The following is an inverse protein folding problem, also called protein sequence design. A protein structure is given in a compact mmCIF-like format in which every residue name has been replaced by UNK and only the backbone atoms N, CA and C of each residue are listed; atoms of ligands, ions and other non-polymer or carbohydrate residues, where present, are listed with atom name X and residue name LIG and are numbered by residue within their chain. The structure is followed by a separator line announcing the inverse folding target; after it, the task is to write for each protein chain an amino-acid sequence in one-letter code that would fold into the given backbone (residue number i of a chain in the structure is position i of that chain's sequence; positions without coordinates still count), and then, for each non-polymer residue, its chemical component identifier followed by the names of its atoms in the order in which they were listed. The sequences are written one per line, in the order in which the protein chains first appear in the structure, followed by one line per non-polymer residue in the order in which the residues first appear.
data_IF_214354618919
#
_entry.id   IF_214354618919
#
_cell.length_a   1.000
_cell.length_b   1.000
_cell.length_c   1.000
_cell.angle_alpha   90.00
_cell.angle_beta   90.00
_cell.angle_gamma   90.00
#
_symmetry.space_group_name_H-M   'P 1'
#
loop_
_entity.id
_entity.type
_entity.pdbx_description
1 polymer ?
#
# COMPACT_ATOMS: atom_id res chain seq x y z
N UNK A 1 -31.74 -2.55 30.80
CA UNK A 1 -30.38 -1.71 30.67
C UNK A 1 -29.39 -2.00 29.55
N UNK A 2 -29.58 -1.94 28.26
CA UNK A 2 -28.68 -2.29 27.43
C UNK A 2 -26.74 -2.01 27.84
N UNK A 3 -26.56 -3.42 27.97
CA UNK A 3 -24.85 -3.17 27.91
C UNK A 3 -24.01 -2.51 26.87
N UNK A 4 -23.11 -1.81 27.21
CA UNK A 4 -22.80 -0.73 26.45
C UNK A 4 -21.44 -1.55 26.46
N UNK A 5 -21.09 -2.55 24.86
CA UNK A 5 -20.08 -2.44 24.65
C UNK A 5 -18.50 -1.95 24.87
N UNK A 6 -18.13 -1.55 25.98
CA UNK A 6 -16.90 -0.94 25.51
C UNK A 6 -16.12 -1.63 24.54
N UNK A 7 -15.68 -0.62 23.83
CA UNK A 7 -15.00 -0.37 22.77
C UNK A 7 -13.72 -0.79 22.84
N UNK A 8 -13.15 -2.22 22.39
CA UNK A 8 -11.74 -2.49 22.87
C UNK A 8 -10.89 -1.65 22.12
N UNK A 9 -9.86 -1.21 22.88
CA UNK A 9 -9.44 -0.49 22.25
C UNK A 9 -7.94 -0.59 21.10
N UNK A 10 -8.22 0.13 20.37
CA UNK A 10 -7.12 -0.07 18.87
C UNK A 10 -5.87 -0.57 19.22
N UNK A 11 -5.38 -1.57 19.01
CA UNK A 11 -4.45 -2.70 18.89
C UNK A 11 -3.06 -1.74 18.58
N UNK A 12 -3.46 -1.11 17.73
CA UNK A 12 -2.28 0.21 17.39
C UNK A 12 -2.64 1.93 17.74
N UNK A 13 -1.55 1.97 17.26
CA UNK A 13 -1.16 3.90 17.30
C UNK A 13 -1.48 4.49 15.75
N UNK A 14 -1.13 6.19 15.61
CA UNK A 14 -1.01 6.39 14.54
C UNK A 14 0.48 7.51 15.08
N UNK A 15 1.66 7.22 14.40
CA UNK A 15 2.58 8.26 14.70
C UNK A 15 3.31 8.69 13.30
N UNK A 16 4.19 9.13 13.35
CA UNK A 16 4.76 9.53 12.31
C UNK A 16 5.28 8.47 11.27
N UNK A 17 5.50 8.59 10.47
CA UNK A 17 6.42 7.70 9.51
C UNK A 17 7.73 7.88 8.97
N UNK A 18 8.54 7.39 9.22
CA UNK A 18 10.33 7.83 8.51
C UNK A 18 10.03 7.21 6.76
N UNK A 19 9.26 6.45 6.42
CA UNK A 19 8.75 5.97 4.96
C UNK A 19 7.93 7.33 4.42
N UNK A 20 6.73 7.33 4.50
CA UNK A 20 5.75 8.46 4.12
C UNK A 20 4.43 8.97 5.08
N UNK A 21 4.54 10.04 5.42
CA UNK A 21 3.56 11.03 6.25
C UNK A 21 3.29 9.98 7.62
N UNK A 22 2.11 9.88 7.56
CA UNK A 22 1.88 8.80 9.26
C UNK A 22 1.32 7.24 8.79
N UNK A 23 1.89 6.55 9.84
CA UNK A 23 1.38 5.17 9.99
C UNK A 23 0.97 4.65 10.79
N UNK A 24 0.60 3.40 10.64
CA UNK A 24 0.03 2.60 12.46
C UNK A 24 1.49 2.09 12.59
N UNK A 25 1.33 1.83 13.87
CA UNK A 25 2.25 1.10 14.68
C UNK A 25 1.55 0.22 15.71
N UNK A 26 1.94 -1.03 16.31
CA UNK A 26 1.37 -1.83 17.44
C UNK A 26 1.56 -1.39 18.77
N UNK A 27 1.07 -0.92 19.40
CA UNK A 27 0.60 -0.44 20.63
C UNK A 27 1.24 -1.66 21.53
N UNK A 28 0.46 -2.70 21.24
CA UNK A 28 1.23 -4.10 22.14
C UNK A 28 1.74 -5.05 21.48
N UNK A 29 2.35 -5.98 21.68
CA UNK A 29 2.27 -7.29 21.24
C UNK A 29 0.73 -7.95 20.08
N UNK A 30 1.24 -8.28 18.62
CA UNK A 30 0.28 -8.25 17.87
C UNK A 30 0.65 -10.23 17.74
N UNK A 31 -0.44 -11.01 17.97
CA UNK A 31 0.07 -12.46 17.49
C UNK A 31 -0.47 -12.59 16.27
N UNK A 32 0.19 -13.37 15.57
CA UNK A 32 0.07 -13.97 13.98
C UNK A 32 -1.34 -14.00 13.66
N UNK A 33 -2.04 -13.68 12.70
CA UNK A 33 -3.51 -14.29 12.51
C UNK A 33 -4.31 -13.75 12.77
N UNK A 34 -3.95 -12.22 14.19
CA UNK A 34 -4.95 -11.11 14.29
C UNK A 34 -5.27 -10.29 14.11
N UNK A 35 -6.64 -10.47 13.56
CA UNK A 35 -7.63 -8.92 12.48
C UNK A 35 -7.24 -7.55 13.54
N UNK A 36 -6.54 -6.83 13.11
CA UNK A 36 -5.91 -5.76 13.70
C UNK A 36 -7.01 -4.04 13.27
N UNK A 37 -7.41 -4.51 12.25
CA UNK A 37 -8.02 -2.63 11.57
C UNK A 37 -8.98 -3.09 10.16
N UNK A 38 -9.69 -2.83 10.40
CA UNK A 38 -10.75 -2.62 9.24
C UNK A 38 -10.29 -1.64 8.37
N UNK A 39 -10.72 -1.54 6.76
CA UNK A 39 -10.23 -0.55 5.89
C UNK A 39 -12.14 -0.40 5.74
N UNK A 40 -12.49 0.89 6.24
CA UNK A 40 -13.53 1.44 6.33
C UNK A 40 -13.78 2.38 4.64
N UNK A 41 -14.51 2.24 4.13
CA UNK A 41 -15.14 3.10 2.75
C UNK A 41 -16.25 3.32 2.18
N UNK A 42 -16.43 4.38 1.07
CA UNK A 42 -17.34 4.30 0.70
C UNK A 42 -17.58 2.84 -0.40
N UNK A 43 -18.41 2.19 -0.41
CA UNK A 43 -18.36 0.88 -1.57
C UNK A 43 -19.26 2.35 -3.08
N UNK A 44 -18.33 2.19 -3.82
CA UNK A 44 -18.27 2.46 -5.41
C UNK A 44 -17.98 1.54 -6.24
N UNK A 45 -18.69 1.09 -7.85
CA UNK A 45 -18.70 1.02 -9.05
C UNK A 45 -17.31 0.66 -9.39
N UNK A 46 -16.67 -0.10 -10.43
CA UNK A 46 -15.96 0.36 -11.36
C UNK A 46 -15.60 1.09 -11.88
N UNK A 47 -17.04 1.86 -12.07
CA UNK A 47 -16.73 3.40 -12.99
C UNK A 47 -16.37 4.52 -12.37
N UNK A 48 -17.09 4.71 -11.18
CA UNK A 48 -16.65 5.70 -9.98
C UNK A 48 -15.57 5.76 -9.46
N UNK A 49 -15.02 4.24 -9.14
CA UNK A 49 -13.81 4.02 -8.65
C UNK A 49 -12.35 4.82 -9.70
N UNK A 50 -12.65 4.52 -11.13
CA UNK A 50 -11.54 4.82 -11.94
C UNK A 50 -11.71 6.29 -12.21
N UNK A 51 -12.66 6.83 -12.36
CA UNK A 51 -13.08 8.05 -12.00
C UNK A 51 -12.39 9.30 -11.31
N UNK A 52 -12.71 8.75 -9.94
CA UNK A 52 -11.67 8.93 -8.30
C UNK A 52 -10.65 8.67 -8.49
N UNK A 53 -10.56 7.68 -8.84
CA UNK A 53 -8.77 6.71 -9.00
C UNK A 53 -8.00 8.58 -9.78
N UNK A 54 -8.50 8.62 -11.35
CA UNK A 54 -8.00 9.64 -12.03
C UNK A 54 -7.88 11.22 -11.39
N UNK A 55 -9.06 11.77 -10.79
CA UNK A 55 -9.17 12.96 -10.06
C UNK A 55 -7.87 12.85 -9.14
N UNK A 56 -7.53 11.90 -8.64
CA UNK A 56 -6.39 12.03 -7.77
C UNK A 56 -4.91 11.88 -8.25
N UNK A 57 -5.09 11.17 -9.04
CA UNK A 57 -3.69 11.28 -10.27
C UNK A 57 -3.63 12.38 -10.38
N UNK A 58 -4.17 13.11 -11.04
CA UNK A 58 -4.33 14.69 -11.70
C UNK A 58 -4.11 15.47 -10.74
N UNK A 59 -4.19 15.54 -9.69
CA UNK A 59 -4.01 16.26 -8.20
C UNK A 59 -2.69 16.11 -8.28
N UNK A 60 -2.30 14.66 -7.55
CA UNK A 60 -1.02 13.95 -7.40
C UNK A 60 0.05 14.68 -8.41
N UNK A 61 0.02 14.90 -10.04
CA UNK A 61 0.91 15.47 -10.83
C UNK A 61 1.30 17.19 -10.76
N UNK A 62 0.21 17.76 -9.72
CA UNK A 62 0.03 18.89 -9.38
C UNK A 62 0.84 19.49 -8.24
N UNK A 63 0.65 18.30 -7.11
CA UNK A 63 1.27 18.49 -5.70
C UNK A 63 1.94 17.46 -5.26
N UNK A 64 2.08 16.42 -5.45
CA UNK A 64 2.68 15.67 -5.55
C UNK A 64 2.29 14.92 -4.29
N UNK A 65 1.17 14.80 -4.06
CA UNK A 65 0.69 14.21 -3.04
C UNK A 65 -0.13 12.88 -3.45
N UNK A 66 0.57 11.65 -4.61
CA UNK A 66 -0.36 10.84 -4.74
C UNK A 66 -0.55 9.76 -3.93
N UNK A 67 -2.14 10.08 -3.21
CA UNK A 67 -2.57 8.87 -2.52
C UNK A 67 -3.93 8.30 -2.54
N UNK A 68 -3.60 7.19 -3.57
CA UNK A 68 -4.74 6.29 -4.06
C UNK A 68 -5.41 5.52 -2.80
N UNK A 69 -6.72 5.72 -2.14
CA UNK A 69 -7.24 4.93 -1.20
C UNK A 69 -7.98 3.88 -1.27
N UNK A 70 -8.03 4.01 -2.85
CA UNK A 70 -9.12 2.47 -3.06
C UNK A 70 -8.89 0.99 -3.41
N UNK A 71 -9.44 0.54 -3.02
CA UNK A 71 -9.06 -0.78 -2.56
C UNK A 71 -10.02 -1.64 -3.29
N UNK A 72 -9.89 -2.81 -3.84
CA UNK A 72 -10.57 -3.66 -4.97
C UNK A 72 -11.38 -4.89 -3.74
N UNK A 73 -12.72 -4.80 -3.85
CA UNK A 73 -13.76 -5.51 -2.75
C UNK A 73 -13.69 -6.67 -3.93
N UNK A 74 -14.32 -6.69 -4.97
CA UNK A 74 -14.67 -7.68 -6.02
C UNK A 74 -14.55 -6.98 -7.45
N UNK A 75 -14.97 -8.05 -8.55
CA UNK A 75 -14.82 -7.63 -9.54
C UNK A 75 -15.79 -6.43 -10.31
N UNK A 76 -16.77 -6.29 -9.37
CA UNK A 76 -18.02 -4.83 -9.52
C UNK A 76 -18.14 -3.99 -8.84
N UNK A 77 -17.16 -4.38 -7.14
CA UNK A 77 -16.72 -2.63 -6.50
C UNK A 77 -15.69 -2.59 -5.78
N UNK A 78 -15.26 -1.47 -5.50
CA UNK A 78 -14.11 -0.94 -4.77
C UNK A 78 -14.80 -0.43 -4.01
N UNK A 79 -13.62 -0.29 -2.74
CA UNK A 79 -13.73 0.77 -1.36
C UNK A 79 -12.97 1.97 -1.20
N UNK A 80 -13.83 3.05 -1.58
CA UNK A 80 -13.16 4.15 -1.61
C UNK A 80 -12.80 4.59 0.12
N UNK A 81 -11.94 4.38 0.27
CA UNK A 81 -11.24 4.74 1.85
C UNK A 81 -10.90 5.93 2.22
N UNK A 82 -10.93 6.93 1.39
CA UNK A 82 -10.51 8.50 1.86
C UNK A 82 -11.61 9.04 3.01
N UNK A 83 -11.36 8.13 3.94
CA UNK A 83 -12.10 8.97 5.03
C UNK A 83 -11.27 9.49 5.90
N UNK A 84 -11.47 10.57 6.23
CA UNK A 84 -10.56 10.40 7.76
C UNK A 84 -10.70 9.78 9.21
N UNK A 85 -11.68 9.42 9.05
CA UNK A 85 -12.46 8.13 10.22
C UNK A 85 -11.87 6.33 9.92
N UNK A 86 -11.55 6.59 8.56
CA UNK A 86 -10.76 5.14 8.40
C UNK A 86 -8.97 5.41 8.37
N UNK A 87 -8.65 5.10 9.90
CA UNK A 87 -7.13 5.26 9.97
C UNK A 87 -6.38 3.80 9.48
N UNK A 88 -7.09 2.50 9.00
CA UNK A 88 -6.70 1.73 8.03
C UNK A 88 -5.65 2.14 6.90
N UNK A 89 -6.08 3.21 6.01
CA UNK A 89 -5.69 4.16 5.17
C UNK A 89 -4.05 4.77 5.64
N UNK A 90 -3.20 4.34 6.42
CA UNK A 90 -2.56 5.07 6.94
C UNK A 90 -1.30 3.89 7.21
N UNK A 91 -1.62 2.47 7.00
CA UNK A 91 -0.77 1.27 6.59
C UNK A 91 -0.03 1.68 5.76
N UNK A 92 1.30 1.51 5.68
CA UNK A 92 2.06 1.84 4.78
C UNK A 92 2.53 0.85 3.52
N UNK A 93 3.16 1.11 2.71
CA UNK A 93 3.82 -0.04 1.84
C UNK A 93 5.03 -0.38 2.49
N UNK A 94 5.06 -2.09 2.12
CA UNK A 94 6.53 -2.49 2.10
C UNK A 94 6.73 -4.02 1.95
N UNK A 95 7.74 -4.15 1.14
CA UNK A 95 8.35 -5.26 0.28
C UNK A 95 8.33 -6.25 1.11
N UNK A 96 8.35 -6.30 2.76
CA UNK A 96 8.56 -7.17 3.57
C UNK A 96 7.38 -6.99 4.40
N UNK A 97 5.97 -7.13 4.12
CA UNK A 97 4.74 -6.45 4.69
C UNK A 97 4.62 -7.69 6.29
N UNK A 98 4.62 -6.93 7.22
CA UNK A 98 4.18 -7.60 8.43
C UNK A 98 2.18 -7.76 8.59
N UNK A 99 1.93 -7.34 7.99
CA UNK A 99 0.38 -7.48 7.56
C UNK A 99 0.03 -7.99 6.32
N UNK A 100 -1.53 -8.36 5.93
CA UNK A 100 -1.91 -8.41 4.75
C UNK A 100 -3.61 -7.84 4.81
N UNK A 101 -3.96 -7.70 3.67
CA UNK A 101 -5.13 -7.30 3.64
C UNK A 101 -6.36 -8.87 3.19
N UNK A 102 -7.46 -8.77 4.01
CA UNK A 102 -8.52 -9.93 4.20
C UNK A 102 -9.57 -9.30 3.94
N UNK A 103 -10.25 -9.99 2.41
CA UNK A 103 -11.66 -9.77 2.37
C UNK A 103 -12.65 -10.87 3.06
N UNK A 104 -13.52 -10.42 4.35
CA UNK A 104 -14.09 -11.21 4.76
C UNK A 104 -15.76 -11.19 4.72
N UNK A 105 -16.56 -12.05 3.91
CA UNK A 105 -17.74 -11.97 3.50
C UNK A 105 -18.08 -11.33 2.52
N UNK A 106 -16.80 -11.16 1.54
CA UNK A 106 -17.31 -10.22 0.64
C UNK A 106 -17.81 -8.97 0.54
N UNK A 107 -17.73 -8.25 1.84
CA UNK A 107 -18.14 -6.80 2.49
C UNK A 107 -16.89 -5.90 3.19
N UNK A 108 -15.83 -6.91 3.66
CA UNK A 108 -14.88 -6.46 4.68
C UNK A 108 -13.46 -6.30 4.14
N UNK A 109 -13.25 -5.26 4.46
CA UNK A 109 -11.50 -5.62 4.54
C UNK A 109 -10.60 -5.17 5.42
N UNK A 110 -9.90 -6.79 6.13
CA UNK A 110 -9.17 -6.01 7.67
C UNK A 110 -7.87 -6.33 7.10
N UNK A 111 -6.89 -5.78 7.75
CA UNK A 111 -5.45 -5.98 7.56
C UNK A 111 -5.44 -7.18 9.09
N UNK A 112 -4.97 -7.96 8.43
CA UNK A 112 -4.40 -9.04 9.43
C UNK A 112 -2.76 -9.44 9.77
N UNK A 113 -2.64 -9.66 10.92
CA UNK A 113 -1.08 -9.97 11.10
C UNK A 113 -0.39 -11.28 10.15
N UNK A 114 0.54 -11.22 9.60
CA UNK A 114 1.25 -12.30 9.13
C UNK A 114 2.44 -13.03 9.88
N UNK A 115 2.94 -12.80 10.85
CA UNK A 115 3.63 -12.32 11.61
C UNK A 115 3.60 -12.09 12.86
N UNK A 116 4.20 -12.81 13.81
CA UNK A 116 4.05 -11.70 15.32
C UNK A 116 4.36 -10.69 15.13
N UNK A 117 4.02 -9.48 15.64
CA UNK A 117 4.63 -7.85 15.32
C UNK A 117 4.53 -7.67 17.48
N UNK A 118 6.00 -7.11 17.24
CA UNK A 118 6.19 -6.29 18.47
C UNK A 118 5.64 -4.82 18.99
N UNK A 119 5.36 -4.78 19.87
CA UNK A 119 5.14 -3.07 20.19
C UNK A 119 6.07 -2.21 19.59
N UNK A 120 5.30 -1.11 19.03
CA UNK A 120 6.11 -0.23 18.75
C UNK A 120 6.60 -0.57 17.04
N UNK A 121 7.05 -1.82 16.65
CA UNK A 121 7.08 -1.55 15.11
C UNK A 121 5.47 -1.05 14.16
N UNK A 122 6.09 -0.82 12.74
CA UNK A 122 4.84 0.00 11.95
C UNK A 122 4.27 -1.46 11.17
N UNK A 123 2.97 -1.52 11.04
CA UNK A 123 1.83 -2.04 10.18
C UNK A 123 2.40 -1.50 8.70
N UNK A 124 2.63 -2.74 8.32
CA UNK A 124 2.70 -2.37 6.68
C UNK A 124 2.24 -3.65 5.87
N UNK A 125 1.98 -2.91 4.87
CA UNK A 125 1.19 -4.30 3.24
C UNK A 125 1.71 -3.98 2.21
N UNK A 126 1.41 -5.20 1.58
CA UNK A 126 2.02 -4.76 -0.03
C UNK A 126 1.00 -4.10 -0.73
N UNK A 127 1.00 -3.48 -1.33
CA UNK A 127 0.18 -2.36 -1.85
C UNK A 127 -0.44 -3.27 -3.32
N UNK A 128 0.33 -4.02 -4.02
CA UNK A 128 -0.15 -4.95 -4.71
C UNK A 128 0.06 -4.19 -6.32
N UNK A 129 0.45 -3.36 -6.30
CA UNK A 129 0.49 -2.48 -7.82
C UNK A 129 0.87 -3.66 -9.37
N UNK A 130 -0.01 -3.24 -10.58
CA UNK A 130 0.17 -3.40 -11.32
C UNK A 130 1.75 -3.40 -12.00
N UNK A 131 2.23 -4.25 -13.04
CA UNK A 131 3.31 -3.81 -13.36
C UNK A 131 4.04 -2.84 -14.60
N UNK A 132 2.71 -2.21 -14.70
CA UNK A 132 2.66 -1.43 -16.08
C UNK A 132 2.91 -0.24 -15.78
N UNK A 133 2.75 0.59 -14.72
CA UNK A 133 3.19 1.88 -14.38
C UNK A 133 4.23 1.57 -13.08
N UNK A 134 5.15 0.56 -13.08
CA UNK A 134 6.06 0.62 -12.00
C UNK A 134 6.92 1.48 -11.85
N UNK A 135 7.42 2.74 -13.36
CA UNK A 135 8.10 3.34 -12.73
C UNK A 135 7.74 4.65 -12.14
N UNK A 136 6.28 4.94 -11.77
CA UNK A 136 5.58 5.69 -11.23
C UNK A 136 5.47 5.57 -9.67
N UNK A 137 6.32 4.47 -9.53
CA UNK A 137 5.62 4.03 -7.86
C UNK A 137 6.98 3.60 -7.12
N UNK A 138 7.84 4.74 -6.83
CA UNK A 138 9.17 4.18 -6.28
C UNK A 138 8.85 3.89 -4.82
N UNK A 139 9.49 2.52 -4.41
CA UNK A 139 9.90 1.98 -3.25
C UNK A 139 10.43 2.71 -2.32
N UNK A 140 10.61 3.09 -0.77
CA UNK A 140 11.43 3.49 -0.03
C UNK A 140 11.29 2.94 1.02
N UNK A 141 10.77 1.50 1.54
CA UNK A 141 10.60 0.78 2.46
C UNK A 141 12.20 0.68 3.18
N UNK A 142 13.00 0.54 2.31
CA UNK A 142 14.26 -0.11 3.19
C UNK A 142 14.56 -1.11 3.64
N UNK A 143 14.23 -2.33 3.41
CA UNK A 143 13.71 -3.21 3.80
C UNK A 143 14.97 -4.34 2.86
N UNK A 144 15.78 -5.08 3.41
CA UNK A 144 16.79 -6.15 2.80
C UNK A 144 16.14 -6.47 1.78
N UNK A 145 14.34 -7.06 1.30
CA UNK A 145 13.80 -7.70 -0.06
C UNK A 145 13.64 -6.61 -0.94
N UNK A 146 13.95 -5.29 -0.73
CA UNK A 146 12.99 -4.07 -1.47
C UNK A 146 13.45 -4.38 -2.38
N UNK A 147 12.08 -3.91 -3.71
CA UNK A 147 12.81 -4.29 -5.80
C UNK A 147 12.92 -3.23 -5.52
N UNK A 148 12.72 -1.94 -4.46
CA UNK A 148 13.05 -0.45 -5.44
C UNK A 148 11.40 -0.19 -6.16
N UNK A 149 10.15 -0.33 -6.18
CA UNK A 149 9.07 0.24 -6.24
C UNK A 149 8.02 -0.76 -5.92
N UNK A 150 6.93 0.04 -5.90
CA UNK A 150 6.05 -0.67 -5.53
C UNK A 150 5.20 -1.67 -6.31
N UNK A 151 5.34 -2.81 -6.32
CA UNK A 151 4.92 -3.94 -7.14
C UNK A 151 4.19 -5.36 -6.55
N UNK A 152 3.29 -5.63 -7.24
CA UNK A 152 2.86 -6.92 -6.54
C UNK A 152 3.65 -8.39 -6.33
N UNK A 153 4.02 -9.28 -5.46
CA UNK A 153 5.38 -9.64 -5.36
C UNK A 153 5.30 -10.75 -6.66
N UNK A 154 3.98 -11.30 -7.39
CA UNK A 154 4.30 -12.15 -8.23
C UNK A 154 4.58 -11.38 -9.32
N UNK A 155 4.34 -10.32 -9.45
CA UNK A 155 5.67 -9.70 -10.97
C UNK A 155 7.06 -9.30 -10.69
N UNK A 156 7.74 -9.46 -9.37
CA UNK A 156 9.31 -9.02 -9.30
C UNK A 156 10.37 -9.76 -10.09
N UNK A 157 9.53 -10.46 -10.48
CA UNK A 157 10.56 -11.48 -11.76
C UNK A 157 10.60 -10.84 -13.09
N UNK A 158 9.31 -10.36 -13.14
CA UNK A 158 9.44 -9.41 -14.48
C UNK A 158 9.72 -8.03 -14.36
N UNK A 159 9.65 -7.45 -13.24
CA UNK A 159 9.91 -6.17 -12.95
C UNK A 159 11.76 -6.30 -13.01
N UNK A 160 12.33 -7.16 -12.24
CA UNK A 160 14.06 -6.97 -12.59
C UNK A 160 14.30 -6.98 -13.74
N UNK A 161 14.25 -8.17 -14.80
CA UNK A 161 13.85 -8.17 -15.94
C UNK A 161 13.88 -6.84 -16.71
N UNK A 162 12.95 -6.31 -16.83
CA UNK A 162 12.49 -4.81 -17.26
C UNK A 162 13.37 -3.65 -16.86
N UNK A 163 13.95 -3.52 -15.29
CA UNK A 163 14.78 -2.97 -15.12
C UNK A 163 16.48 -2.90 -15.70
N UNK A 164 16.76 -4.49 -15.85
CA UNK A 164 18.21 -4.70 -16.36
C UNK A 164 18.01 -4.17 -17.65
N UNK A 165 17.19 -4.53 -18.43
CA UNK A 165 16.76 -4.56 -19.86
C UNK A 165 16.94 -3.25 -20.46
N UNK A 166 16.42 -1.77 -18.60
CA UNK A 166 16.46 -0.18 -19.44
C UNK A 166 17.73 -0.14 -18.52
N UNK A 167 18.40 -0.57 -17.99
CA UNK A 167 19.77 0.07 -17.60
C UNK A 167 20.54 -0.24 -18.74
N UNK A 168 20.57 -1.38 -19.37
CA UNK A 168 21.71 -1.74 -20.14
C UNK A 168 21.15 -0.82 -21.40
N UNK A 169 20.07 -0.83 -22.10
CA UNK A 169 19.71 0.51 -23.37
C UNK A 169 19.97 2.15 -22.59
N UNK A 170 20.13 2.28 -21.73
CA UNK A 170 20.54 3.60 -20.99
C UNK A 170 22.17 4.13 -21.33
N UNK A 171 22.34 2.34 -20.40
CA UNK A 171 24.18 2.73 -21.11
C UNK A 171 24.68 2.03 -22.44
N UNK A 172 24.19 1.54 -23.32
CA UNK A 172 24.21 1.83 -24.95
C UNK A 172 24.11 3.39 -25.34
N UNK A 173 23.24 3.48 -25.05
CA UNK A 173 22.74 5.48 -25.21
C UNK A 173 24.02 5.73 -25.15
N UNK A 174 24.23 6.34 -23.32
CA UNK A 174 25.20 7.08 -23.22
C UNK A 174 26.46 7.22 -24.10
N UNK A 175 26.91 5.59 -24.18
CA UNK A 175 28.17 5.43 -24.85
C UNK A 175 28.06 6.18 -26.83
N UNK A 176 27.04 5.60 -26.78
CA UNK A 176 27.25 6.10 -28.46
C UNK A 176 26.91 7.41 -28.20
N UNK A 177 25.86 8.24 -27.44
CA UNK A 177 26.90 10.13 -27.03
C UNK A 177 27.58 10.70 -27.12
N UNK A 178 28.51 9.67 -26.22
CA UNK A 178 30.09 10.48 -26.06
C UNK A 178 30.74 10.15 -26.92
N UNK A 179 30.38 9.02 -27.94
CA UNK A 179 31.09 9.01 -29.06
C UNK A 179 30.83 10.10 -29.84
N UNK A 180 30.06 10.36 -30.12
CA UNK A 180 29.55 11.36 -30.99
C UNK A 180 30.10 12.48 -30.92
N UNK A 181 30.31 13.14 -29.45
CA UNK A 181 31.01 14.38 -29.08
C UNK A 181 32.56 14.42 -29.12
#
# INVERSE_FOLDING_TARGET
MAAVKKKKEPLYEVRTSPIHGRGLYAKTFIEKDTWIVEYVGEKVDKVESERRSNELLERAKNDGSARVYMFILDDKWDIDGNLETNEARLVNHSCEPNVEAQIWQDKEIWFVAVRDIQPGEELFYNYGFELDTWEDHPCSCGTKRCVGYIVDEQYWPKLKRKRAAKKAWETRRRNVEAVAS
#
